data_IF_400012394845
#
_entry.id   IF_400012394845
#
_cell.length_a   1.000
_cell.length_b   1.000
_cell.length_c   1.000
_cell.angle_alpha   90.00
_cell.angle_beta   90.00
_cell.angle_gamma   90.00
#
_symmetry.space_group_name_H-M   'P 1'
#
loop_
_entity.id
_entity.type
_entity.pdbx_description
1 polymer ?
#
# COMPACT_ATOMS: atom_id res chain seq x y z
N UNK A 1 9.33 0.91 8.61
CA UNK A 1 9.45 1.22 9.94
C UNK A 1 8.78 0.05 10.89
N UNK A 2 7.30 -0.39 10.68
CA UNK A 2 6.89 -1.64 11.26
C UNK A 2 7.51 -2.74 10.66
N UNK A 3 7.76 -3.09 9.83
CA UNK A 3 8.43 -4.46 9.00
C UNK A 3 9.76 -4.50 9.91
N UNK A 4 10.42 -3.39 10.33
CA UNK A 4 11.44 -3.46 11.33
C UNK A 4 11.14 -3.97 12.73
N UNK A 5 9.74 -2.75 13.09
CA UNK A 5 9.44 -3.09 14.27
C UNK A 5 9.22 -4.68 14.83
N UNK A 6 8.26 -5.18 14.06
CA UNK A 6 7.57 -6.57 13.92
C UNK A 6 8.74 -8.06 13.54
N UNK A 7 10.21 -7.28 12.81
CA UNK A 7 11.44 -8.63 13.19
C UNK A 7 11.80 -7.93 14.65
N UNK A 8 12.32 -7.06 15.00
CA UNK A 8 13.29 -6.68 16.26
C UNK A 8 11.80 -7.41 17.26
N UNK A 9 10.85 -7.51 17.45
CA UNK A 9 9.50 -8.04 18.55
C UNK A 9 10.35 -9.98 17.74
N UNK A 10 10.00 -10.12 16.89
CA UNK A 10 10.06 -11.59 16.41
C UNK A 10 11.49 -11.66 17.46
N UNK A 11 12.45 -11.27 16.86
CA UNK A 11 13.99 -12.11 17.46
C UNK A 11 13.97 -11.54 18.75
N UNK A 12 13.78 -10.66 19.55
CA UNK A 12 14.03 -10.34 20.55
C UNK A 12 12.95 -10.84 22.00
N UNK A 13 12.04 -11.34 21.72
CA UNK A 13 10.66 -11.53 22.15
C UNK A 13 9.91 -12.95 21.66
N UNK A 14 10.61 -13.96 21.82
CA UNK A 14 10.48 -15.13 20.96
C UNK A 14 9.27 -15.65 21.85
N UNK A 15 9.28 -15.89 23.10
CA UNK A 15 8.30 -16.29 24.27
C UNK A 15 6.77 -15.26 24.12
N UNK A 16 6.61 -14.17 23.44
CA UNK A 16 5.22 -13.19 23.30
C UNK A 16 4.78 -13.63 22.15
N UNK A 17 6.05 -14.21 20.74
CA UNK A 17 5.35 -14.46 20.03
C UNK A 17 4.84 -15.73 19.45
N UNK A 18 5.64 -17.02 20.64
CA UNK A 18 4.58 -18.46 20.74
C UNK A 18 3.73 -18.03 21.72
N UNK A 19 3.33 -17.01 22.81
CA UNK A 19 1.98 -17.23 23.42
C UNK A 19 0.76 -16.38 22.22
N UNK A 20 0.78 -16.15 21.28
CA UNK A 20 0.51 -15.55 20.07
C UNK A 20 0.24 -16.49 19.32
N UNK A 21 0.56 -17.86 19.32
CA UNK A 21 0.73 -18.77 18.54
C UNK A 21 1.71 -18.99 17.06
N UNK A 22 2.51 -18.27 17.08
CA UNK A 22 4.16 -18.04 16.07
C UNK A 22 3.31 -17.16 15.01
N UNK A 23 4.34 -16.61 14.55
CA UNK A 23 3.42 -15.81 13.57
C UNK A 23 4.09 -16.47 11.84
N UNK A 24 5.21 -16.47 11.66
CA UNK A 24 5.82 -16.53 10.42
C UNK A 24 5.72 -18.36 10.17
N UNK A 25 5.82 -18.28 9.24
CA UNK A 25 5.74 -20.16 8.15
C UNK A 25 7.05 -20.31 7.66
N UNK A 26 7.82 -19.25 7.57
CA UNK A 26 9.03 -19.16 6.93
C UNK A 26 10.43 -18.59 7.92
N UNK A 27 11.31 -19.27 8.21
CA UNK A 27 12.43 -18.50 8.80
C UNK A 27 13.30 -17.48 7.77
N UNK A 28 14.11 -17.00 8.55
CA UNK A 28 15.36 -16.16 7.88
C UNK A 28 14.51 -14.63 6.92
N UNK A 29 15.35 -14.42 5.59
CA UNK A 29 14.81 -13.46 4.33
C UNK A 29 13.89 -14.06 4.24
N UNK A 30 13.08 -14.82 3.85
CA UNK A 30 11.52 -15.67 3.64
C UNK A 30 10.65 -14.72 4.94
N UNK A 31 11.06 -15.40 5.76
CA UNK A 31 9.66 -14.78 7.30
C UNK A 31 10.13 -13.05 7.00
N UNK A 32 11.10 -12.22 6.45
CA UNK A 32 11.11 -10.74 6.42
C UNK A 32 10.26 -10.62 4.95
N UNK A 33 10.26 -11.02 3.83
CA UNK A 33 9.50 -10.92 3.25
C UNK A 33 7.92 -11.12 3.33
N UNK A 34 7.60 -12.43 4.19
CA UNK A 34 6.18 -12.50 4.87
C UNK A 34 5.60 -11.17 5.49
N UNK A 35 7.05 -10.73 6.44
CA UNK A 35 5.92 -9.16 7.47
C UNK A 35 6.09 -8.23 6.92
N UNK A 36 6.87 -8.01 5.56
CA UNK A 36 7.08 -6.95 4.76
C UNK A 36 5.97 -6.60 3.47
N UNK A 37 5.74 -7.93 2.93
CA UNK A 37 4.15 -7.80 1.99
C UNK A 37 2.97 -7.31 2.87
N UNK A 38 2.62 -8.15 4.46
CA UNK A 38 1.58 -7.87 4.69
C UNK A 38 1.68 -6.00 5.48
N UNK A 39 2.59 -5.33 5.60
CA UNK A 39 2.78 -3.86 6.16
C UNK A 39 2.06 -3.55 4.49
N UNK A 40 3.05 -3.87 3.74
CA UNK A 40 2.28 -3.24 1.87
C UNK A 40 1.61 -3.55 1.58
N UNK A 41 0.45 -4.71 2.16
CA UNK A 41 -0.89 -4.85 1.79
C UNK A 41 -1.70 -4.06 2.29
N UNK A 42 -0.93 -3.88 3.67
CA UNK A 42 -2.11 -2.83 4.38
C UNK A 42 -1.78 -1.72 3.77
N UNK A 43 -1.16 -1.51 4.30
CA UNK A 43 -0.43 0.37 3.54
C UNK A 43 -1.60 0.51 2.46
N UNK A 44 -1.47 -0.49 1.05
CA UNK A 44 -2.67 -0.05 -0.07
C UNK A 44 -3.75 -0.20 -0.26
N UNK A 45 -4.40 -1.16 1.41
CA UNK A 45 -5.19 -0.98 1.64
C UNK A 45 -5.91 -2.55 0.79
N UNK A 46 -5.29 -3.32 0.44
CA UNK A 46 -5.27 -4.38 -0.53
C UNK A 46 -6.00 -5.75 0.24
N UNK A 47 -5.61 -5.71 1.16
CA UNK A 47 -6.26 -7.24 2.67
C UNK A 47 -5.35 -8.35 2.22
N UNK A 48 -4.41 -8.61 1.55
CA UNK A 48 -3.90 -9.76 0.90
C UNK A 48 -2.85 -9.92 1.90
N UNK A 49 -2.53 -11.29 2.41
CA UNK A 49 -1.47 -11.41 3.14
C UNK A 49 -0.82 -12.63 2.42
N UNK A 50 0.23 -13.15 3.15
CA UNK A 50 0.90 -14.65 2.66
C UNK A 50 0.21 -15.98 3.29
N UNK A 51 -0.10 -16.84 2.48
CA UNK A 51 -0.71 -17.81 3.34
C UNK A 51 0.30 -18.65 4.51
N UNK A 52 -0.42 -19.08 5.13
CA UNK A 52 0.95 -18.95 6.12
C UNK A 52 1.11 -18.42 7.85
N UNK A 53 1.17 -17.15 7.18
CA UNK A 53 1.31 -15.51 8.15
C UNK A 53 0.32 -15.88 9.19
N UNK A 54 1.13 -16.01 10.86
CA UNK A 54 -0.08 -15.97 11.75
C UNK A 54 -0.92 -14.47 12.32
N UNK A 55 -0.72 -13.83 11.38
CA UNK A 55 -1.78 -12.24 11.03
C UNK A 55 -2.90 -11.93 12.06
N UNK A 56 -3.54 -13.16 13.11
CA UNK A 56 -4.80 -13.54 13.55
C UNK A 56 -4.50 -13.18 14.81
N UNK A 57 -3.42 -12.27 15.36
CA UNK A 57 -2.78 -11.74 16.41
C UNK A 57 -3.29 -10.72 17.10
N UNK A 58 -3.26 -9.94 18.27
CA UNK A 58 -3.32 -9.19 19.00
C UNK A 58 -2.41 -7.44 18.23
N UNK A 59 -1.02 -7.89 18.02
CA UNK A 59 -0.07 -7.25 17.36
C UNK A 59 -0.41 -6.94 15.54
N UNK A 60 -0.34 -8.13 14.81
CA UNK A 60 -0.80 -7.08 13.62
C UNK A 60 -1.63 -6.90 13.69
N UNK A 61 -2.85 -7.16 14.45
CA UNK A 61 -4.43 -6.38 14.20
C UNK A 61 -3.82 -4.82 14.43
N UNK A 62 -3.56 -4.42 15.91
CA UNK A 62 -3.11 -3.34 15.93
C UNK A 62 -1.94 -2.72 15.44
N UNK A 63 -1.23 -2.75 14.98
CA UNK A 63 0.32 -2.55 13.82
C UNK A 63 -0.23 -2.49 12.70
N UNK A 64 -1.09 -3.13 11.69
CA UNK A 64 -1.91 -3.57 10.23
C UNK A 64 -2.98 -2.05 10.37
N UNK A 65 -4.23 -2.29 11.48
CA UNK A 65 -4.74 -1.46 11.58
C UNK A 65 -4.18 0.14 11.59
N UNK A 66 -2.98 0.46 12.52
CA UNK A 66 -2.62 1.92 12.42
C UNK A 66 -2.02 2.28 10.87
N UNK A 67 -1.45 1.19 10.52
CA UNK A 67 -0.52 1.40 9.38
C UNK A 67 -1.62 1.97 7.84
N UNK A 68 -2.83 1.10 8.48
CA UNK A 68 -3.93 1.03 6.92
C UNK A 68 -4.74 2.64 7.47
N UNK A 69 -4.62 3.09 8.38
CA UNK A 69 -5.21 5.01 9.14
C UNK A 69 -4.16 5.60 8.35
N UNK A 70 -2.76 5.59 8.71
CA UNK A 70 -1.90 6.55 8.54
C UNK A 70 -1.69 6.62 6.73
N UNK A 71 -1.61 5.94 6.12
CA UNK A 71 -1.72 5.31 4.47
C UNK A 71 -2.91 5.95 4.32
N UNK A 72 -3.92 5.27 4.79
CA UNK A 72 -4.87 6.61 3.99
C UNK A 72 -5.42 7.96 3.86
N UNK A 73 -5.25 8.57 5.64
CA UNK A 73 -5.58 9.60 5.71
C UNK A 73 -4.24 10.76 6.07
N UNK A 74 -2.90 10.53 5.66
CA UNK A 74 -1.65 11.44 5.13
C UNK A 74 -1.92 11.76 4.08
N UNK A 75 -2.05 10.71 3.08
CA UNK A 75 -2.23 11.29 1.52
C UNK A 75 -3.32 12.10 1.11
N UNK A 76 -4.45 11.79 1.87
CA UNK A 76 -6.01 12.84 1.74
C UNK A 76 -5.88 13.95 2.60
N UNK A 77 -4.98 13.89 3.57
CA UNK A 77 -4.85 15.43 4.27
C UNK A 77 -3.79 16.37 3.86
N UNK A 78 -2.61 15.96 3.54
CA UNK A 78 -2.07 16.11 2.34
C UNK A 78 -2.40 16.92 1.10
N UNK A 79 -3.05 16.22 0.60
CA UNK A 79 -4.02 16.75 -1.24
C UNK A 79 -4.96 17.63 -0.83
N UNK A 80 -5.91 17.79 0.44
CA UNK A 80 -6.27 18.91 1.03
C UNK A 80 -5.70 19.88 1.04
N UNK A 81 -4.20 19.95 1.86
CA UNK A 81 -3.19 20.84 2.48
C UNK A 81 -2.89 21.60 1.33
N UNK A 82 -2.55 21.15 0.38
CA UNK A 82 -2.18 21.38 -1.20
C UNK A 82 -2.98 22.47 -1.51
N UNK A 83 -4.12 21.72 -1.61
CA UNK A 83 -5.16 22.48 -2.40
C UNK A 83 -5.63 23.53 -1.52
N UNK A 84 -5.86 23.42 -0.01
CA UNK A 84 -5.86 24.94 0.64
C UNK A 84 -4.85 25.82 0.59
N UNK A 85 -3.39 25.78 0.31
CA UNK A 85 -2.18 26.90 0.03
C UNK A 85 -2.46 27.21 -1.36
N UNK A 86 -3.17 26.18 -2.30
CA UNK A 86 -3.15 26.87 -3.96
C UNK A 86 -4.31 27.69 -3.63
N UNK A 87 -5.37 27.61 -3.38
CA UNK A 87 -6.35 28.45 -3.02
C UNK A 87 -6.62 29.75 -2.54
N UNK A 88 -5.67 29.65 -2.07
CA UNK A 88 -4.34 31.34 -1.02
C UNK A 88 -3.83 31.98 -2.12
N UNK A 89 -3.47 31.90 -3.12
CA UNK A 89 -3.19 32.23 -4.48
C UNK A 89 -3.97 33.31 -5.16
N UNK A 90 -3.14 34.72 -4.99
CA UNK A 90 -4.05 35.47 -6.07
C UNK A 90 -3.91 35.05 -7.47
N UNK A 91 -5.48 35.36 -7.61
CA UNK A 91 -5.97 35.11 -9.05
C UNK A 91 -4.85 35.88 -10.45
N UNK A 92 -4.06 35.04 -11.16
CA UNK A 92 -3.44 35.53 -11.49
C UNK A 92 -4.44 35.81 -13.31
N UNK A 93 -4.39 36.92 -13.78
CA UNK A 93 -5.88 37.32 -15.09
C UNK A 93 -4.94 36.29 -16.37
N UNK A 94 -5.60 35.76 -17.12
CA UNK A 94 -5.48 34.65 -17.75
C UNK A 94 -4.22 35.93 -19.03
N UNK A 95 -3.61 35.63 -19.40
CA UNK A 95 -2.90 35.91 -20.04
C UNK A 95 -2.75 34.41 -22.01
N UNK A 96 -2.21 35.36 -23.01
CA UNK A 96 -1.60 34.18 -24.14
C UNK A 96 -1.23 33.24 -24.02
N UNK A 97 -0.52 32.82 -23.19
CA UNK A 97 0.52 31.29 -22.51
C UNK A 97 -0.31 31.05 -21.45
N UNK A 98 -1.35 31.41 -20.67
CA UNK A 98 -2.37 30.22 -20.14
C UNK A 98 -2.79 28.83 -20.72
N UNK A 99 -3.03 27.66 -20.18
CA UNK A 99 -3.53 26.92 -20.44
C UNK A 99 -4.99 27.07 -19.81
N UNK A 100 -5.95 26.96 -20.62
CA UNK A 100 -7.48 27.04 -20.33
C UNK A 100 -8.18 25.97 -19.77
N UNK A 101 -8.44 25.98 -18.99
CA UNK A 101 -9.09 24.65 -18.45
C UNK A 101 -10.58 23.81 -19.07
N UNK A 102 -10.58 25.25 -19.59
CA UNK A 102 -12.47 24.63 -20.65
C UNK A 102 -12.43 24.26 -21.96
N UNK A 103 -10.71 23.61 -22.10
CA UNK A 103 -10.53 23.85 -23.44
C UNK A 103 -10.81 21.97 -24.00
N UNK A 104 -10.74 21.79 -25.12
CA UNK A 104 -10.66 20.31 -25.77
C UNK A 104 -9.56 19.94 -25.32
N UNK A 105 -7.99 20.44 -25.76
CA UNK A 105 -6.69 20.63 -25.36
C UNK A 105 -6.67 19.93 -23.85
N UNK A 106 -6.98 20.59 -22.81
CA UNK A 106 -6.75 20.12 -21.71
C UNK A 106 -7.84 18.93 -21.12
N UNK A 107 -8.82 18.78 -21.84
CA UNK A 107 -9.51 17.22 -21.51
C UNK A 107 -8.88 16.35 -22.09
N UNK A 108 -8.63 16.35 -23.24
CA UNK A 108 -7.20 15.18 -24.44
C UNK A 108 -6.20 15.20 -23.09
N UNK A 109 -5.19 16.40 -22.79
CA UNK A 109 -4.52 16.23 -22.27
C UNK A 109 -4.71 15.29 -21.29
N UNK A 110 -5.56 15.96 -19.97
CA UNK A 110 -5.89 15.08 -18.74
C UNK A 110 -5.92 13.53 -19.19
N UNK A 111 -6.97 13.30 -20.06
CA UNK A 111 -7.52 11.87 -20.26
C UNK A 111 -6.14 11.27 -20.79
N UNK A 112 -5.15 11.35 -21.58
CA UNK A 112 -4.05 10.99 -21.79
C UNK A 112 -3.22 10.86 -20.65
N UNK A 113 -3.17 11.74 -19.59
CA UNK A 113 -2.45 11.49 -18.52
C UNK A 113 -3.11 10.71 -17.58
N UNK A 114 -4.10 10.48 -17.91
CA UNK A 114 -5.09 8.86 -16.97
C UNK A 114 -5.01 8.21 -17.42
N UNK A 115 -4.91 7.72 -19.00
CA UNK A 115 -4.96 6.37 -19.47
C UNK A 115 -3.30 5.98 -19.32
N UNK A 116 -2.26 6.65 -19.21
CA UNK A 116 -1.14 6.60 -18.92
C UNK A 116 -0.65 6.37 -17.69
N UNK A 117 -1.00 6.63 -16.79
CA UNK A 117 -1.23 6.04 -15.42
C UNK A 117 -1.69 5.15 -14.92
N UNK A 118 -3.27 4.24 -15.34
CA UNK A 118 -3.93 3.80 -15.51
C UNK A 118 -3.28 2.21 -16.50
N UNK A 119 -2.74 2.49 -17.53
CA UNK A 119 -1.61 1.83 -18.42
C UNK A 119 -1.18 0.89 -17.90
N UNK A 120 -0.20 2.05 -16.87
CA UNK A 120 1.17 1.83 -16.22
C UNK A 120 0.91 0.94 -15.07
N UNK A 121 0.32 0.54 -14.50
CA UNK A 121 -0.84 0.33 -13.19
C UNK A 121 -1.05 -1.34 -14.02
N UNK A 122 -1.98 -1.40 -14.64
CA UNK A 122 -2.44 -2.61 -16.12
C UNK A 122 -1.05 -3.27 -16.08
N UNK A 123 -0.07 -2.68 -16.98
CA UNK A 123 1.20 -3.25 -17.05
C UNK A 123 2.03 -3.83 -15.92
N UNK A 124 2.10 -3.48 -15.33
CA UNK A 124 2.36 -3.44 -14.08
C UNK A 124 1.89 -5.08 -13.24
N UNK A 125 0.33 -4.94 -13.10
CA UNK A 125 -0.22 -6.09 -12.53
C UNK A 125 -0.05 -7.20 -13.12
N UNK A 126 0.14 -6.93 -14.93
CA UNK A 126 0.10 -8.22 -15.98
C UNK A 126 1.27 -8.79 -15.69
N UNK A 127 2.77 -7.97 -15.01
CA UNK A 127 4.34 -8.67 -15.37
C UNK A 127 4.25 -9.56 -14.11
N UNK A 128 3.51 -9.29 -13.19
CA UNK A 128 3.62 -10.47 -11.99
C UNK A 128 2.79 -11.75 -12.57
N UNK A 129 3.29 -12.90 -12.58
CA UNK A 129 2.86 -13.90 -13.27
C UNK A 129 1.39 -13.91 -12.09
N UNK A 130 0.31 -14.39 -12.29
CA UNK A 130 -0.57 -14.46 -11.56
C UNK A 130 -0.08 -16.19 -10.68
N UNK A 131 -0.01 -15.90 -9.04
CA UNK A 131 0.53 -17.11 -8.72
C UNK A 131 -0.57 -17.99 -8.27
N UNK A 132 -1.44 -18.10 -9.65
CA UNK A 132 -1.87 -19.31 -9.67
C UNK A 132 -1.40 -20.63 -9.62
N UNK A 133 -0.13 -20.63 -9.61
CA UNK A 133 0.12 -21.96 -9.28
C UNK A 133 0.56 -22.35 -7.37
N UNK A 134 0.24 -21.54 -6.65
CA UNK A 134 0.17 -22.06 -5.32
C UNK A 134 -0.76 -22.21 -5.18
N UNK A 135 -2.16 -22.19 -5.01
CA UNK A 135 -3.10 -22.49 -4.31
C UNK A 135 -3.95 -24.25 -5.15
N UNK A 136 -2.69 -25.04 -5.43
CA UNK A 136 -3.37 -26.57 -6.00
C UNK A 136 -2.32 -27.34 -4.67
N UNK A 137 -2.02 -26.77 -3.53
CA UNK A 137 -1.09 -27.52 -2.43
C UNK A 137 -2.06 -27.04 -0.95
N UNK A 138 -2.92 -26.43 -0.88
CA UNK A 138 -3.84 -26.01 0.45
C UNK A 138 -4.85 -27.37 -0.04
N UNK A 139 -4.42 -29.00 0.26
CA UNK A 139 -5.41 -30.03 0.32
C UNK A 139 -4.99 -30.53 1.69
N UNK A 140 -5.16 -29.33 2.52
CA UNK A 140 -5.68 -29.33 4.39
C UNK A 140 -6.31 -30.70 4.16
N UNK A 141 -5.76 -31.47 5.11
CA UNK A 141 -6.71 -32.60 6.30
C UNK A 141 -6.82 -31.88 7.06
#
# INVERSE_FOLDING_TARGET
>A
VFTAISSYVYTHHPDFVESEGGWLNNLGFHGLSEQLYEYTSSAANNGSGFEGLGDNTYFWNWTCGIVLILSRFIPIVGQVAIAGLLAQKKFIPESAGTLKTDTVTFAVMTFDASAVATGYSTSFSNKIPAANGMCSFCNCR
#
